data_IF_665694400371
#
_entry.id   IF_665694400371
#
_cell.length_a   1.000
_cell.length_b   1.000
_cell.length_c   1.000
_cell.angle_alpha   90.00
_cell.angle_beta   90.00
_cell.angle_gamma   90.00
#
_symmetry.space_group_name_H-M   'P 1'
#
loop_
_entity.id
_entity.type
_entity.pdbx_description
1 polymer ?
#
# COMPACT_ATOMS: atom_id res chain seq x y z
N UNK A 1 13.29 2.41 -0.10
CA UNK A 1 15.04 2.61 -0.33
C UNK A 1 15.18 0.61 -0.41
N UNK A 2 14.58 0.07 0.04
CA UNK A 2 15.02 -1.38 0.27
C UNK A 2 14.74 -2.15 -1.46
N UNK A 3 13.52 -1.54 -1.87
CA UNK A 3 13.08 -1.68 -3.19
C UNK A 3 13.71 -1.42 -4.49
N UNK A 4 14.22 0.03 -4.53
CA UNK A 4 14.97 -0.08 -5.42
C UNK A 4 16.68 -0.83 -5.32
N UNK A 5 17.06 -1.40 -4.20
CA UNK A 5 18.21 -1.87 -4.18
C UNK A 5 18.02 -3.29 -4.68
N UNK A 6 16.93 -3.64 -4.98
CA UNK A 6 16.52 -4.79 -5.47
C UNK A 6 16.04 -4.85 -6.87
N UNK A 7 16.09 -3.47 -7.24
CA UNK A 7 15.07 -3.61 -8.63
C UNK A 7 13.39 -3.90 -9.07
N UNK A 8 13.09 -3.24 -7.43
CA UNK A 8 11.39 -3.63 -7.58
C UNK A 8 11.09 -2.29 -7.46
N UNK A 9 9.59 -1.77 -8.07
CA UNK A 9 9.10 -1.19 -7.94
C UNK A 9 7.77 -1.18 -7.15
N UNK A 10 7.77 -0.37 -5.96
CA UNK A 10 6.04 0.01 -5.05
C UNK A 10 5.76 1.03 -5.52
N UNK A 11 4.85 0.88 -4.77
CA UNK A 11 3.16 1.76 -5.14
C UNK A 11 2.56 1.76 -4.33
N UNK A 12 1.80 3.18 -3.42
CA UNK A 12 0.81 3.25 -2.66
C UNK A 12 -0.66 3.61 -3.08
N UNK A 13 -0.40 4.09 -4.37
CA UNK A 13 -2.19 3.51 -5.35
C UNK A 13 -2.95 3.34 -4.33
N UNK A 14 -4.26 3.31 -3.49
CA UNK A 14 -4.74 2.57 -3.03
C UNK A 14 -5.56 1.73 -3.93
N UNK A 15 -5.71 1.63 -5.17
CA UNK A 15 -5.87 0.91 -6.06
C UNK A 15 -5.45 0.13 -7.49
N UNK A 16 -3.72 -0.42 -7.45
CA UNK A 16 -2.70 -0.63 -8.31
C UNK A 16 -3.15 -1.36 -9.79
N UNK A 17 -4.23 -2.26 -9.05
CA UNK A 17 -4.85 -3.20 -10.32
C UNK A 17 -6.51 -3.09 -10.96
N UNK A 18 -6.56 -2.82 -12.07
CA UNK A 18 -8.13 -3.01 -11.92
C UNK A 18 -8.56 -4.45 -11.93
N UNK A 19 -10.09 -4.35 -11.94
CA UNK A 19 -11.17 -5.15 -11.63
C UNK A 19 -11.45 -6.19 -9.93
N UNK A 20 -11.22 -7.27 -10.13
CA UNK A 20 -11.61 -7.68 -9.08
C UNK A 20 -10.46 -8.01 -7.72
N UNK A 21 -9.59 -6.91 -7.92
CA UNK A 21 -8.71 -7.43 -6.82
C UNK A 21 -8.72 -6.58 -5.63
N UNK A 22 -8.28 -6.36 -4.60
CA UNK A 22 -8.46 -6.18 -3.07
C UNK A 22 -7.40 -4.85 -3.32
N UNK A 23 -7.83 -3.62 -3.17
CA UNK A 23 -7.37 -2.26 -2.73
C UNK A 23 -6.42 -2.43 -1.85
N UNK A 24 -5.38 -1.41 -1.71
CA UNK A 24 -4.41 -1.12 -0.45
C UNK A 24 -5.15 0.55 0.44
N UNK A 25 -4.76 0.00 1.70
CA UNK A 25 -5.44 1.70 2.97
C UNK A 25 -4.66 1.45 3.74
N UNK A 26 -4.47 2.36 4.24
CA UNK A 26 -3.98 3.12 5.44
C UNK A 26 -4.62 3.16 7.01
N UNK A 27 -5.12 1.61 7.12
CA UNK A 27 -6.04 1.63 8.69
C UNK A 27 -5.22 2.05 9.51
N UNK A 28 -6.25 3.54 10.47
CA UNK A 28 -5.35 4.08 11.48
C UNK A 28 -6.22 3.86 12.87
N UNK A 29 -5.94 3.17 13.91
CA UNK A 29 -6.46 2.56 15.17
C UNK A 29 -6.18 3.79 16.19
N UNK A 30 -7.14 4.66 16.77
CA UNK A 30 -7.12 5.45 17.90
C UNK A 30 -7.79 5.01 19.71
N UNK A 31 -7.67 5.50 20.12
CA UNK A 31 -8.11 5.67 21.85
C UNK A 31 -7.95 6.56 22.23
N UNK A 32 -8.68 7.34 23.09
CA UNK A 32 -8.28 8.17 24.33
C UNK A 32 -8.68 7.08 25.06
N UNK A 33 -8.44 8.01 26.48
CA UNK A 33 -8.55 7.42 28.36
C UNK A 33 -10.27 7.41 28.43
#
# INVERSE_FOLDING_TARGET
RITEQVGVVLTLDPKPIEGDWNGAGCHTNYSTK
#
